data_IF_866366942397
#
_entry.id   IF_866366942397
#
_cell.length_a   1.000
_cell.length_b   1.000
_cell.length_c   1.000
_cell.angle_alpha   90.00
_cell.angle_beta   90.00
_cell.angle_gamma   90.00
#
_symmetry.space_group_name_H-M   'P 1'
#
loop_
_entity.id
_entity.type
_entity.pdbx_description
1 polymer ?
#
# COMPACT_ATOMS: atom_id res chain seq x y z
N UNK A 1 -14.75 0.77 -36.44
CA UNK A 1 -14.10 0.56 -35.69
C UNK A 1 -12.95 1.18 -34.11
N UNK A 2 -13.32 1.98 -33.30
CA UNK A 2 -12.52 3.02 -32.64
C UNK A 2 -11.45 2.67 -32.20
N UNK A 3 -10.70 2.53 -32.68
CA UNK A 3 -9.25 2.03 -32.25
C UNK A 3 -8.85 2.18 -30.63
N UNK A 4 -9.37 3.44 -30.45
CA UNK A 4 -9.12 4.13 -29.31
C UNK A 4 -9.61 3.37 -27.95
N UNK A 5 -11.15 3.31 -28.26
CA UNK A 5 -11.76 2.42 -27.39
C UNK A 5 -11.37 0.89 -27.30
N UNK A 6 -10.87 0.31 -27.82
CA UNK A 6 -10.55 -0.80 -28.38
C UNK A 6 -8.67 -0.90 -26.88
N UNK A 7 -7.96 -0.17 -27.49
CA UNK A 7 -6.86 0.30 -26.24
C UNK A 7 -7.30 0.66 -25.29
N UNK A 8 -8.79 1.22 -24.69
CA UNK A 8 -8.86 1.25 -23.33
C UNK A 8 -9.36 0.38 -22.81
N UNK A 9 -10.39 -0.43 -23.32
CA UNK A 9 -10.82 -1.79 -22.76
C UNK A 9 -9.61 -2.49 -22.29
N UNK A 10 -8.86 -3.00 -23.29
CA UNK A 10 -7.73 -3.55 -23.18
C UNK A 10 -6.78 -2.83 -21.68
N UNK A 11 -6.41 -1.82 -21.86
CA UNK A 11 -5.81 -1.20 -20.57
C UNK A 11 -6.35 -1.20 -19.59
N UNK A 12 -7.70 -0.96 -19.04
CA UNK A 12 -8.95 -1.20 -18.03
C UNK A 12 -8.38 -2.69 -17.48
N UNK A 13 -8.60 -4.07 -18.55
CA UNK A 13 -8.64 -5.07 -18.48
C UNK A 13 -7.47 -5.54 -17.64
N UNK A 14 -6.09 -4.85 -18.03
CA UNK A 14 -4.66 -5.01 -17.31
C UNK A 14 -4.84 -4.71 -16.06
N UNK A 15 -5.59 -3.44 -16.46
CA UNK A 15 -5.59 -2.64 -14.52
C UNK A 15 -6.28 -4.06 -13.65
N UNK A 16 -7.49 -4.37 -14.14
CA UNK A 16 -8.31 -4.85 -13.06
C UNK A 16 -7.39 -6.16 -12.73
N UNK A 17 -6.77 -7.13 -13.32
CA UNK A 17 -5.50 -8.05 -13.00
C UNK A 17 -5.00 -7.42 -12.39
N UNK A 18 -3.64 -6.66 -12.46
CA UNK A 18 -2.89 -5.94 -11.75
C UNK A 18 -3.32 -5.69 -9.95
N UNK A 19 -4.77 -5.08 -10.21
CA UNK A 19 -5.24 -5.23 -8.68
C UNK A 19 -5.63 -6.42 -8.17
N UNK A 20 -6.19 -6.96 -8.94
CA UNK A 20 -6.20 -8.70 -8.26
C UNK A 20 -4.91 -8.99 -7.53
N UNK A 21 -4.21 -8.89 -8.47
CA UNK A 21 -2.51 -9.49 -7.83
C UNK A 21 -2.09 -8.54 -6.97
N UNK A 22 -2.34 -7.55 -6.76
CA UNK A 22 -1.71 -6.50 -5.64
C UNK A 22 -2.79 -6.71 -4.70
N UNK A 23 -4.10 -7.33 -4.42
CA UNK A 23 -5.09 -7.65 -3.62
C UNK A 23 -4.35 -9.05 -2.98
N UNK A 24 -3.99 -9.65 -3.72
CA UNK A 24 -3.13 -11.27 -3.39
C UNK A 24 -2.08 -11.14 -2.68
N UNK A 25 -1.36 -10.32 -3.24
CA UNK A 25 0.00 -10.04 -2.24
C UNK A 25 -0.42 -9.20 -1.02
N UNK A 26 -1.45 -8.53 -0.70
CA UNK A 26 -1.55 -7.76 0.50
C UNK A 26 -2.22 -8.75 1.72
N UNK A 27 -3.04 -9.60 1.02
CA UNK A 27 -3.26 -10.76 1.61
C UNK A 27 -1.86 -11.92 2.04
N UNK A 28 -1.41 -12.75 1.77
CA UNK A 28 -0.19 -12.99 1.72
C UNK A 28 0.51 -12.20 2.56
N UNK A 29 0.68 -10.92 2.60
CA UNK A 29 1.59 -9.95 3.92
C UNK A 29 0.68 -9.91 4.88
N UNK A 30 -0.66 -10.31 4.76
CA UNK A 30 -1.62 -10.15 6.33
C UNK A 30 -0.88 -11.29 7.06
N UNK A 31 -0.84 -12.54 6.13
CA UNK A 31 -0.62 -13.51 6.75
C UNK A 31 0.99 -13.96 7.12
N UNK A 32 1.72 -13.16 6.24
CA UNK A 32 2.99 -13.18 6.43
C UNK A 32 3.51 -12.19 8.34
N UNK A 33 2.71 -10.89 8.42
CA UNK A 33 2.64 -10.24 9.34
C UNK A 33 2.15 -11.05 11.06
N UNK A 34 1.24 -12.31 10.79
CA UNK A 34 0.44 -12.67 11.84
C UNK A 34 1.76 -13.30 12.05
N UNK A 35 2.40 -14.20 10.90
CA UNK A 35 3.48 -15.46 11.07
C UNK A 35 4.30 -15.07 12.06
N UNK A 36 5.08 -13.65 11.53
CA UNK A 36 6.23 -13.34 12.07
C UNK A 36 7.06 -13.39 10.74
N UNK A 37 6.92 -13.85 9.71
CA UNK A 37 7.98 -14.40 8.75
C UNK A 37 8.55 -12.99 8.32
N UNK A 38 9.83 -12.26 8.27
CA UNK A 38 10.59 -11.46 8.23
C UNK A 38 11.06 -11.59 6.75
N UNK A 39 11.48 -12.44 6.36
CA UNK A 39 12.23 -13.21 4.90
C UNK A 39 11.24 -12.65 3.99
N UNK A 40 10.02 -13.48 4.16
CA UNK A 40 8.94 -13.25 3.00
C UNK A 40 8.03 -12.08 3.09
N UNK A 41 8.22 -11.87 3.93
CA UNK A 41 7.66 -9.77 3.98
C UNK A 41 8.55 -9.10 3.31
N UNK A 42 10.31 -9.35 3.13
CA UNK A 42 10.95 -8.72 2.29
C UNK A 42 10.83 -8.84 1.14
N UNK A 43 10.23 -9.73 0.29
CA UNK A 43 10.06 -10.29 -1.03
C UNK A 43 8.81 -10.33 -1.30
N UNK A 44 7.75 -9.94 -0.85
CA UNK A 44 6.64 -9.15 -0.35
C UNK A 44 6.62 -7.82 -0.79
N UNK A 45 7.14 -7.28 -0.29
CA UNK A 45 7.53 -5.80 -0.46
C UNK A 45 7.82 -5.38 -2.04
N UNK A 46 9.03 -6.55 -2.34
CA UNK A 46 9.69 -5.53 -3.60
C UNK A 46 8.49 -6.21 -4.85
N UNK A 47 7.72 -7.40 -4.57
CA UNK A 47 6.69 -7.43 -5.06
C UNK A 47 5.75 -6.66 -5.77
N UNK A 48 5.12 -5.79 -4.30
CA UNK A 48 4.43 -4.85 -4.37
C UNK A 48 5.05 -3.67 -5.23
N UNK A 49 6.00 -3.28 -4.45
CA UNK A 49 6.71 -2.39 -5.47
C UNK A 49 6.72 -2.01 -6.86
N UNK A 50 7.42 -3.34 -7.49
CA UNK A 50 7.11 -3.83 -9.37
C UNK A 50 5.57 -3.73 -9.56
N UNK A 51 4.55 -4.45 -8.92
CA UNK A 51 3.03 -4.30 -8.96
C UNK A 51 2.30 -2.74 -9.15
N UNK A 52 2.91 -2.02 -8.01
CA UNK A 52 2.31 -0.57 -8.21
C UNK A 52 3.20 0.54 -9.08
N UNK A 53 4.05 0.17 -9.74
CA UNK A 53 4.74 0.81 -10.75
C UNK A 53 4.32 0.66 -12.01
N UNK A 54 3.64 -1.02 -11.66
CA UNK A 54 3.07 -1.35 -13.19
C UNK A 54 1.79 -0.72 -13.51
N UNK A 55 0.90 -0.50 -12.37
CA UNK A 55 -0.32 0.11 -12.11
C UNK A 55 -0.12 1.76 -12.53
N UNK A 56 0.94 2.08 -12.15
CA UNK A 56 0.93 3.29 -12.41
C UNK A 56 1.06 3.60 -14.03
N UNK A 57 1.63 2.95 -14.70
CA UNK A 57 2.04 2.85 -15.86
C UNK A 57 0.88 2.77 -16.47
N UNK A 58 -0.04 2.14 -15.91
CA UNK A 58 -1.48 1.88 -16.96
C UNK A 58 -2.32 2.28 -16.86
N UNK A 59 -2.17 3.09 -15.56
CA UNK A 59 -3.30 4.20 -15.31
C UNK A 59 -2.78 5.64 -16.05
N UNK A 60 -1.41 5.72 -15.86
CA UNK A 60 -0.77 6.78 -16.78
C UNK A 60 -1.49 6.66 -18.43
N UNK A 61 -1.41 5.73 -19.05
CA UNK A 61 -1.54 4.95 -20.23
C UNK A 61 -2.94 5.47 -20.60
N UNK A 62 -4.16 4.65 -19.55
CA UNK A 62 -5.13 5.04 -20.05
C UNK A 62 -5.31 6.84 -19.81
N UNK A 63 -5.11 7.44 -19.24
CA UNK A 63 -5.53 9.11 -18.63
C UNK A 63 -5.35 9.49 -20.06
N UNK A 64 -3.81 9.18 -20.90
CA UNK A 64 -3.12 9.48 -22.18
C UNK A 64 -4.84 9.36 -23.54
N UNK A 65 -5.13 7.82 -22.93
CA UNK A 65 -5.67 7.23 -24.48
C UNK A 65 -7.14 8.14 -24.67
N UNK A 66 -7.58 8.87 -23.27
CA UNK A 66 -8.57 9.53 -22.51
C UNK A 66 -8.32 11.06 -23.34
N UNK A 67 -7.11 11.17 -23.08
CA UNK A 67 -6.54 12.94 -23.48
C UNK A 67 -7.18 12.71 -25.07
N UNK A 68 -6.63 11.23 -25.30
CA UNK A 68 -6.48 11.38 -27.24
C UNK A 68 -7.95 11.57 -27.99
N UNK A 69 -8.87 11.00 -26.99
CA UNK A 69 -10.26 10.87 -27.64
C UNK A 69 -10.95 12.33 -27.02
N UNK A 70 -10.76 12.63 -26.21
CA UNK A 70 -11.27 14.25 -26.13
C UNK A 70 -10.40 15.22 -27.34
N UNK A 71 -9.17 15.09 -27.58
CA UNK A 71 -8.87 15.84 -28.56
C UNK A 71 -9.75 15.43 -29.95
N UNK A 72 -9.55 14.39 -30.08
CA UNK A 72 -10.33 13.70 -32.21
C UNK A 72 -11.61 14.25 -31.85
N UNK A 73 -12.90 14.50 -30.71
CA UNK A 73 -13.90 14.45 -30.49
C UNK A 73 -14.05 15.59 -30.28
N UNK A 74 -13.25 16.92 -30.15
CA UNK A 74 -13.51 18.18 -29.61
C UNK A 74 -14.26 18.64 -28.40
N UNK A 75 -14.14 17.45 -27.58
CA UNK A 75 -14.62 17.75 -25.75
C UNK A 75 -13.85 17.82 -24.94
N UNK A 76 -14.37 18.51 -24.45
CA UNK A 76 -13.58 19.49 -22.99
C UNK A 76 -13.34 18.13 -21.95
N UNK A 77 -12.20 18.06 -21.47
CA UNK A 77 -11.53 16.54 -21.02
C UNK A 77 -12.33 16.86 -19.51
N UNK A 78 -13.05 18.15 -18.86
CA UNK A 78 -13.33 17.76 -17.58
C UNK A 78 -14.97 17.74 -17.12
N UNK A 79 -15.32 16.98 -18.33
CA UNK A 79 -16.47 16.71 -19.18
C UNK A 79 -16.43 15.22 -19.47
N UNK A 80 -15.94 14.45 -19.47
CA UNK A 80 -15.11 13.18 -20.08
C UNK A 80 -15.41 11.87 -18.59
N UNK A 81 -16.43 11.63 -18.98
CA UNK A 81 -16.18 10.47 -17.82
C UNK A 81 -16.22 9.04 -18.04
N UNK A 82 -15.98 8.01 -17.68
CA UNK A 82 -15.85 6.71 -18.03
C UNK A 82 -17.54 6.64 -18.50
N UNK A 83 -18.16 6.40 -17.93
CA UNK A 83 -20.16 6.49 -18.21
C UNK A 83 -19.98 7.76 -19.10
N UNK A 84 -19.86 8.26 -19.38
CA UNK A 84 -20.18 9.35 -20.88
C UNK A 84 -19.40 8.46 -21.71
N UNK A 85 -18.10 7.82 -21.78
CA UNK A 85 -17.33 6.94 -22.90
C UNK A 85 -18.18 5.62 -23.64
N UNK A 86 -18.42 5.29 -22.46
CA UNK A 86 -18.94 4.07 -22.32
C UNK A 86 -20.45 3.90 -23.55
N UNK A 87 -21.52 5.09 -23.32
CA UNK A 87 -22.40 5.70 -24.05
C UNK A 87 -22.03 5.76 -25.39
N UNK A 88 -20.98 6.07 -25.59
CA UNK A 88 -20.60 5.97 -27.11
C UNK A 88 -20.01 4.72 -27.80
N UNK A 89 -19.99 3.23 -27.05
CA UNK A 89 -19.30 1.77 -27.25
C UNK A 89 -20.54 1.54 -27.60
N UNK A 90 -20.13 0.55 -28.20
CA UNK A 90 -21.58 -0.59 -28.75
C UNK A 90 -21.85 -1.77 -27.55
N UNK A 91 -23.35 -2.09 -27.28
CA UNK A 91 -23.94 -2.90 -25.81
C UNK A 91 -22.73 -3.67 -25.35
N UNK A 92 -22.26 -4.94 -26.56
CA UNK A 92 -21.37 -5.87 -26.13
C UNK A 92 -19.65 -5.36 -25.35
N UNK A 93 -19.26 -4.12 -25.82
CA UNK A 93 -18.37 -3.38 -25.38
C UNK A 93 -18.48 -2.56 -24.17
N UNK A 94 -19.45 -1.75 -23.79
CA UNK A 94 -20.36 -1.27 -22.83
C UNK A 94 -20.41 -2.23 -21.47
N UNK A 95 -20.79 -3.33 -22.01
CA UNK A 95 -20.85 -4.66 -21.32
C UNK A 95 -20.18 -5.04 -20.76
N UNK A 96 -19.09 -5.32 -21.46
CA UNK A 96 -17.19 -6.12 -20.97
C UNK A 96 -16.86 -4.71 -20.00
N UNK A 97 -16.42 -3.13 -20.57
CA UNK A 97 -16.18 -2.53 -19.79
C UNK A 97 -16.92 -2.36 -18.74
N UNK A 98 -17.78 -2.01 -18.44
CA UNK A 98 -19.03 -2.04 -17.07
C UNK A 98 -18.58 -3.14 -16.07
N UNK A 99 -18.67 -4.08 -16.56
CA UNK A 99 -18.32 -5.85 -15.24
C UNK A 99 -16.50 -5.70 -15.24
N UNK A 100 -15.78 -5.04 -15.86
CA UNK A 100 -14.42 -4.31 -15.72
C UNK A 100 -14.15 -3.57 -14.63
N UNK A 101 -14.49 -2.22 -14.34
CA UNK A 101 -15.18 -1.29 -13.71
C UNK A 101 -15.59 -1.84 -12.52
N UNK A 102 -16.99 -2.63 -12.51
CA UNK A 102 -17.14 -3.13 -10.90
C UNK A 102 -15.82 -3.70 -10.70
N UNK A 103 -15.40 -4.65 -10.92
CA UNK A 103 -14.34 -5.60 -10.73
C UNK A 103 -13.41 -5.11 -10.05
N UNK A 104 -12.40 -3.94 -10.84
CA UNK A 104 -11.74 -3.19 -9.99
C UNK A 104 -12.32 -1.79 -9.21
N UNK A 105 -13.36 -1.77 -9.20
CA UNK A 105 -13.69 -0.79 -7.85
C UNK A 105 -13.68 -1.58 -6.32
N UNK A 106 -14.35 -3.21 -6.73
CA UNK A 106 -14.53 -4.22 -5.62
C UNK A 106 -13.07 -4.47 -5.29
N UNK A 107 -11.86 -5.06 -5.97
CA UNK A 107 -10.60 -5.34 -5.72
C UNK A 107 -9.85 -3.75 -4.95
N UNK A 108 -9.98 -2.50 -5.28
CA UNK A 108 -10.03 -1.67 -4.87
C UNK A 108 -9.96 -1.00 -3.10
N UNK A 109 -11.44 -1.63 -3.00
CA UNK A 109 -12.01 -1.63 -1.69
C UNK A 109 -11.35 -2.48 -1.19
N UNK A 110 -11.42 -3.53 -1.62
CA UNK A 110 -10.99 -4.38 -0.70
C UNK A 110 -9.46 -4.77 -0.75
N UNK A 111 -8.15 -4.05 -1.37
CA UNK A 111 -7.29 -4.01 -1.09
C UNK A 111 -6.89 -3.08 -0.21
N UNK A 112 -7.68 -1.74 0.09
CA UNK A 112 -8.01 -0.69 1.01
C UNK A 112 -8.43 -1.31 2.24
N UNK A 113 -9.05 -2.27 2.16
CA UNK A 113 -9.52 -2.63 4.04
C UNK A 113 -8.17 -3.68 4.19
N UNK A 114 -7.72 -4.45 3.44
CA UNK A 114 -6.63 -5.38 3.71
C UNK A 114 -5.49 -4.78 4.25
N UNK A 115 -5.03 -3.42 3.15
CA UNK A 115 -3.91 -2.70 4.02
C UNK A 115 -4.37 -2.03 4.96
N UNK A 116 -5.34 -1.16 5.81
CA UNK A 116 -5.51 -0.65 6.69
C UNK A 116 -5.72 -1.81 7.51
N UNK A 117 -5.78 -3.23 8.05
CA UNK A 117 -5.63 -3.78 8.56
C UNK A 117 -4.17 -4.12 8.70
N UNK A 118 -3.13 -4.58 8.08
CA UNK A 118 -1.88 -4.86 7.93
C UNK A 118 -1.37 -3.75 8.32
N UNK A 119 -1.57 -2.30 8.45
CA UNK A 119 -1.08 -0.84 8.88
C UNK A 119 -1.35 -1.27 10.24
N UNK A 120 -2.45 -1.58 10.54
CA UNK A 120 -2.91 -1.87 12.36
C UNK A 120 -2.22 -3.08 12.89
N UNK A 121 -1.55 -3.95 11.85
CA UNK A 121 -1.33 -5.06 12.98
C UNK A 121 0.22 -4.50 13.19
N UNK A 122 1.00 -3.78 11.65
CA UNK A 122 2.56 -3.42 11.74
C UNK A 122 2.61 -1.95 12.81
N UNK A 123 1.80 -1.47 13.32
CA UNK A 123 1.81 -0.53 14.27
C UNK A 123 1.79 -0.89 15.50
N UNK A 124 0.78 -2.08 16.23
CA UNK A 124 0.85 -3.14 17.22
C UNK A 124 1.64 -3.74 17.37
N UNK A 125 2.98 -4.35 16.54
CA UNK A 125 4.19 -4.88 16.63
C UNK A 125 4.46 -4.53 16.99
N UNK A 126 5.13 -3.17 16.16
CA UNK A 126 5.83 -1.98 17.15
C UNK A 126 5.63 -1.09 18.27
N UNK A 127 4.60 -1.57 18.41
CA UNK A 127 4.12 -0.71 20.13
C UNK A 127 4.69 -1.54 21.23
N UNK A 128 4.42 -2.76 21.19
CA UNK A 128 4.74 -4.32 21.57
C UNK A 128 6.14 -4.03 22.31
N UNK A 129 6.97 -4.20 20.50
CA UNK A 129 8.80 -4.25 20.70
C UNK A 129 9.13 -2.98 21.56
N UNK A 130 8.26 -1.67 21.43
CA UNK A 130 9.01 0.04 22.03
C UNK A 130 8.68 -0.13 23.60
N UNK A 131 7.26 -0.91 24.11
CA UNK A 131 6.94 -1.36 25.59
C UNK A 131 8.09 -2.19 26.12
N UNK A 132 8.20 -3.65 25.81
CA UNK A 132 9.57 -4.65 25.73
C UNK A 132 10.72 -3.56 26.07
N UNK A 133 11.20 -2.68 25.03
CA UNK A 133 12.42 -1.92 25.29
C UNK A 133 11.87 -1.31 26.54
N UNK A 134 11.10 -0.22 26.85
CA UNK A 134 10.86 0.85 27.71
C UNK A 134 10.93 -0.27 29.27
N UNK A 135 10.31 -1.79 29.45
CA UNK A 135 10.16 -2.66 30.01
C UNK A 135 12.10 -3.13 30.61
N UNK A 136 12.64 -3.34 29.26
CA UNK A 136 13.77 -3.78 29.71
C UNK A 136 14.97 -3.08 29.92
N UNK A 137 14.94 -1.28 29.31
CA UNK A 137 15.64 -0.75 29.27
C UNK A 137 14.96 0.58 30.15
N UNK A 138 14.79 0.69 31.23
CA UNK A 138 14.21 1.49 32.33
C UNK A 138 15.19 2.55 31.80
N UNK A 139 14.55 4.15 31.97
CA UNK A 139 15.51 5.41 31.66
C UNK A 139 16.79 5.97 32.56
N UNK A 140 17.57 4.76 33.47
CA UNK A 140 18.70 4.47 34.20
C UNK A 140 19.76 5.12 32.95
N UNK A 141 19.69 4.66 31.85
CA UNK A 141 21.21 5.39 30.93
C UNK A 141 20.59 7.14 30.82
N UNK A 142 20.21 7.48 31.06
CA UNK A 142 19.71 9.23 31.02
C UNK A 142 20.21 9.85 32.22
N UNK A 143 20.78 9.16 33.20
CA UNK A 143 21.28 9.77 34.39
C UNK A 143 23.17 9.61 34.68
N UNK A 144 23.79 9.85 33.91
CA UNK A 144 25.53 10.26 33.86
C UNK A 144 25.75 9.95 35.68
N UNK A 145 26.03 8.92 35.98
CA UNK A 145 26.25 8.72 37.70
C UNK A 145 27.68 9.65 37.96
N UNK A 146 28.22 10.08 36.96
CA UNK A 146 28.90 10.91 37.15
C UNK A 146 28.88 12.84 36.53
N UNK A 147 28.55 13.45 37.39
CA UNK A 147 28.51 14.89 36.91
C UNK A 147 29.82 15.06 37.61
N UNK A 148 30.51 16.47 36.83
CA UNK A 148 31.57 16.72 36.93
C UNK A 148 32.38 17.90 38.60
N UNK A 149 31.63 16.99 39.49
CA UNK A 149 31.70 17.51 40.71
C UNK A 149 32.24 16.53 41.43
N UNK A 150 32.34 15.12 41.33
CA UNK A 150 33.23 13.90 42.47
C UNK A 150 32.46 13.36 43.11
N UNK A 151 31.09 14.14 43.37
CA UNK A 151 30.52 13.32 44.50
C UNK A 151 29.69 11.91 43.97
N UNK A 152 29.60 11.24 44.62
CA UNK A 152 28.65 10.46 44.15
C UNK A 152 27.42 10.33 45.20
N UNK A 153 26.27 10.79 44.74
CA UNK A 153 24.90 10.76 45.32
C UNK A 153 23.85 9.09 45.54
N UNK A 154 24.36 8.74 46.35
CA UNK A 154 23.25 7.54 46.46
C UNK A 154 22.07 7.53 46.53
N UNK A 155 21.93 7.72 45.09
CA UNK A 155 20.09 7.45 45.01
C UNK A 155 20.27 5.76 44.96
N UNK A 156 19.28 5.10 45.89
CA UNK A 156 18.97 3.61 45.19
C UNK A 156 18.33 3.39 43.48
N UNK A 157 19.39 2.81 43.02
CA UNK A 157 19.34 2.62 41.62
C UNK A 157 17.87 1.50 41.39
N UNK A 158 17.28 2.02 40.71
CA UNK A 158 16.30 0.84 40.40
C UNK A 158 16.87 -0.19 39.59
N UNK A 159 16.92 -1.48 40.01
CA UNK A 159 17.07 -2.65 39.54
C UNK A 159 17.46 -2.79 38.63
N UNK A 160 18.70 -2.82 37.99
CA UNK A 160 18.93 -2.74 36.42
C UNK A 160 19.32 -4.47 36.20
N UNK A 161 18.58 -5.09 36.06
CA UNK A 161 18.20 -6.64 35.62
C UNK A 161 19.49 -7.18 34.77
N UNK A 162 19.66 -6.35 33.91
CA UNK A 162 20.66 -6.19 32.92
C UNK A 162 22.05 -5.98 32.62
N UNK A 163 23.22 -6.28 32.74
CA UNK A 163 24.64 -5.74 32.67
C UNK A 163 24.76 -5.46 31.21
N UNK A 164 24.36 -4.59 30.21
CA UNK A 164 25.10 -4.53 29.02
C UNK A 164 25.90 -4.42 28.99
N UNK A 165 27.29 -5.10 29.09
CA UNK A 165 28.78 -5.08 28.39
C UNK A 165 28.10 -5.56 26.71
N UNK A 166 28.34 -4.22 25.95
CA UNK A 166 28.52 -4.45 24.93
C UNK A 166 29.93 -3.74 24.21
#
# INVERSE_FOLDING_TARGET
MNTLLDKLTETIDRLSIIYDELLETAKTKQCCLISGNIEELEMLLYQEKNQTEIAQLLEEKRQNIINSYCKENHAQRKNVTMRSLMNNMDNLHRERVGSLLNKLTLSMKQLQQVNQTNTTLTHYSLDITEDIIKIFCPSAFQYSVYHHTGKIQEHEMPMVLIDTEI
#
